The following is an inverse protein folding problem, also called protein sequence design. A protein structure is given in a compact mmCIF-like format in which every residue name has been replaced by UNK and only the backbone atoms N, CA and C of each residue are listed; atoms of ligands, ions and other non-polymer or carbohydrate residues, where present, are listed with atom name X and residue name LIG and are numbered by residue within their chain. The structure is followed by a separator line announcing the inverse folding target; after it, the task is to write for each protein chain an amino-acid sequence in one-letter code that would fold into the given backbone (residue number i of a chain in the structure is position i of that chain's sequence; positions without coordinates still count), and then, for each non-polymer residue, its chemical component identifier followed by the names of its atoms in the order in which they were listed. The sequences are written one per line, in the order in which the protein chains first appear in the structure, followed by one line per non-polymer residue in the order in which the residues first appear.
data_IF_253233590490
#
_entry.id   IF_253233590490
#
_cell.length_a   1.000
_cell.length_b   1.000
_cell.length_c   1.000
_cell.angle_alpha   90.00
_cell.angle_beta   90.00
_cell.angle_gamma   90.00
#
_symmetry.space_group_name_H-M   'P 1'
#
loop_
_entity.id
_entity.type
_entity.pdbx_description
1 polymer ?
#
# COMPACT_ATOMS: atom_id res chain seq x y z
N UNK A 1 -6.74 9.43 -9.45
CA UNK A 1 -5.41 9.18 -9.90
C UNK A 1 -4.80 10.41 -10.41
N UNK A 2 -5.55 11.65 -10.52
CA UNK A 2 -4.82 12.81 -11.01
C UNK A 2 -4.17 12.96 -9.39
N UNK A 3 -5.40 13.03 -7.92
CA UNK A 3 -4.90 13.28 -6.88
C UNK A 3 -3.49 12.99 -6.66
N UNK A 4 -3.42 11.39 -6.78
CA UNK A 4 -1.89 10.64 -6.21
C UNK A 4 -0.88 11.33 -7.60
N UNK A 5 -0.89 12.05 -8.80
CA UNK A 5 0.13 12.13 -9.45
C UNK A 5 0.52 13.41 -8.95
N UNK A 6 -0.67 14.54 -8.52
CA UNK A 6 -0.60 15.70 -7.86
C UNK A 6 0.26 16.06 -7.30
N UNK A 7 -0.20 15.14 -6.28
CA UNK A 7 1.20 14.77 -4.78
C UNK A 7 2.68 14.32 -5.00
N UNK A 8 2.40 13.24 -5.82
CA UNK A 8 3.53 12.62 -6.55
C UNK A 8 4.97 14.15 -7.14
N UNK A 9 3.56 14.78 -7.55
CA UNK A 9 4.48 16.41 -8.24
C UNK A 9 4.93 17.13 -7.27
N UNK A 10 4.37 17.08 -6.39
CA UNK A 10 4.62 17.98 -4.96
C UNK A 10 6.24 17.55 -4.54
N UNK A 11 5.84 16.59 -4.04
CA UNK A 11 6.23 15.72 -3.01
C UNK A 11 8.43 15.67 -3.67
N UNK A 12 8.10 15.41 -5.16
CA UNK A 12 9.29 15.20 -5.57
C UNK A 12 9.53 16.17 -6.62
N UNK A 13 9.16 17.02 -7.62
CA UNK A 13 9.35 18.11 -7.78
C UNK A 13 9.76 19.93 -6.99
N UNK A 14 8.20 19.63 -6.43
CA UNK A 14 8.05 20.91 -6.14
C UNK A 14 8.59 21.59 -4.93
N UNK A 15 8.16 20.62 -3.73
CA UNK A 15 9.30 20.53 -2.59
C UNK A 15 10.98 21.19 -2.79
N UNK A 16 10.99 19.94 -3.05
CA UNK A 16 12.56 20.12 -3.45
C UNK A 16 13.11 21.39 -4.20
N UNK A 17 12.65 21.81 -5.22
CA UNK A 17 12.81 22.88 -5.98
C UNK A 17 12.81 24.30 -4.65
N UNK A 18 11.64 24.16 -3.95
CA UNK A 18 11.34 25.02 -2.74
C UNK A 18 12.30 24.93 -1.72
N UNK A 19 13.31 23.99 -0.95
CA UNK A 19 14.41 23.78 -0.66
C UNK A 19 15.76 23.89 -1.10
N UNK A 20 15.69 24.49 -2.57
CA UNK A 20 16.90 24.51 -3.24
C UNK A 20 17.63 23.42 -4.08
N UNK A 21 17.30 22.46 -3.70
CA UNK A 21 17.04 21.07 -4.70
C UNK A 21 16.86 20.85 -6.10
N UNK A 22 17.33 19.98 -6.74
CA UNK A 22 16.87 19.78 -8.08
C UNK A 22 15.34 19.11 -8.10
N UNK A 23 14.98 19.29 -8.66
CA UNK A 23 13.35 18.44 -8.80
C UNK A 23 13.90 17.48 -9.69
N UNK A 24 13.20 15.80 -9.01
CA UNK A 24 13.46 14.66 -9.15
C UNK A 24 12.64 14.25 -10.53
N UNK A 25 12.37 14.27 -11.81
CA UNK A 25 11.10 14.16 -12.35
C UNK A 25 10.49 12.75 -12.43
N UNK A 26 11.91 11.95 -12.54
CA UNK A 26 11.95 10.43 -12.82
C UNK A 26 11.04 9.89 -11.36
N UNK A 27 11.11 10.35 -9.99
CA UNK A 27 10.74 10.22 -8.97
C UNK A 27 8.99 10.81 -9.21
N UNK A 28 8.73 12.06 -9.62
CA UNK A 28 7.56 12.22 -9.60
C UNK A 28 6.44 11.65 -10.57
N UNK A 29 7.43 11.10 -11.83
CA UNK A 29 6.50 10.28 -12.65
C UNK A 29 6.64 8.82 -12.85
N UNK A 30 7.44 8.11 -12.37
CA UNK A 30 7.78 6.68 -12.09
C UNK A 30 7.82 6.14 -10.92
N UNK A 31 9.13 6.66 -10.12
CA UNK A 31 9.71 5.79 -9.03
C UNK A 31 9.30 6.28 -7.64
N UNK A 32 8.60 7.47 -7.39
CA UNK A 32 8.06 7.93 -6.60
C UNK A 32 6.74 6.95 -5.64
N UNK A 33 6.71 6.60 -4.41
CA UNK A 33 5.29 5.81 -3.67
C UNK A 33 3.87 6.08 -4.46
N UNK A 34 3.97 7.77 -4.73
CA UNK A 34 2.82 8.24 -5.18
C UNK A 34 2.50 8.12 -6.62
N UNK A 35 3.80 7.80 -7.51
CA UNK A 35 3.80 7.89 -9.09
C UNK A 35 3.37 6.52 -9.04
N UNK A 36 3.72 5.35 -8.13
CA UNK A 36 3.70 3.94 -8.36
C UNK A 36 2.11 3.63 -7.64
N UNK A 37 1.72 4.14 -6.61
CA UNK A 37 0.40 4.07 -6.09
C UNK A 37 -0.54 4.40 -7.73
N UNK A 38 -0.28 5.69 -8.24
CA UNK A 38 -0.99 6.48 -9.35
C UNK A 38 -1.17 5.35 -10.50
N UNK A 39 -0.23 4.65 -11.03
CA UNK A 39 -0.30 4.11 -12.23
C UNK A 39 -0.20 2.65 -11.91
N UNK A 40 -0.17 1.82 -10.72
CA UNK A 40 -0.91 0.70 -9.84
C UNK A 40 -2.20 0.66 -9.86
N UNK A 41 -2.92 1.87 -9.48
CA UNK A 41 -4.41 2.05 -9.22
C UNK A 41 -4.71 1.87 -10.47
N UNK A 42 -4.23 2.48 -11.66
CA UNK A 42 -4.77 3.08 -13.15
C UNK A 42 -4.95 1.63 -13.51
N UNK A 43 -3.95 0.27 -13.54
CA UNK A 43 -3.82 -0.48 -14.17
C UNK A 43 -4.57 -1.29 -13.38
N UNK A 44 -4.86 -1.28 -11.81
CA UNK A 44 -6.25 -2.21 -11.50
C UNK A 44 -7.73 -1.48 -12.08
N UNK A 45 -8.04 -0.54 -12.32
CA UNK A 45 -8.99 0.08 -12.73
C UNK A 45 -9.43 -0.46 -13.98
N UNK A 46 -8.25 -0.59 -14.79
CA UNK A 46 -8.23 -1.03 -16.10
C UNK A 46 -8.76 -2.59 -16.15
N UNK A 47 -7.94 -3.03 -15.27
CA UNK A 47 -8.25 -4.49 -14.95
C UNK A 47 -9.57 -4.91 -14.62
N UNK A 48 -10.56 -3.86 -13.23
CA UNK A 48 -11.44 -4.18 -13.16
C UNK A 48 -12.67 -4.08 -14.36
N UNK A 49 -12.12 -3.20 -15.07
CA UNK A 49 -12.96 -2.51 -16.44
C UNK A 49 -13.01 -3.81 -17.29
N UNK A 50 -11.85 -4.58 -17.68
CA UNK A 50 -11.71 -5.79 -18.75
C UNK A 50 -11.95 -6.72 -18.40
N UNK A 51 -11.75 -7.43 -16.64
CA UNK A 51 -11.59 -8.57 -16.80
C UNK A 51 -13.17 -8.73 -15.48
N UNK A 52 -14.31 -8.75 -15.69
CA UNK A 52 -15.69 -8.84 -14.81
C UNK A 52 -15.38 -9.70 -13.89
N UNK A 53 -15.15 -10.92 -14.00
CA UNK A 53 -14.88 -12.07 -13.01
C UNK A 53 -14.14 -11.62 -12.20
N UNK A 54 -14.91 -11.45 -10.92
CA UNK A 54 -13.46 -11.69 -9.68
C UNK A 54 -12.68 -12.82 -9.61
N UNK A 55 -13.01 -13.87 -10.05
CA UNK A 55 -12.23 -15.08 -9.71
C UNK A 55 -10.86 -15.11 -10.92
N UNK A 56 -11.48 -14.57 -11.78
CA UNK A 56 -10.19 -14.56 -12.79
C UNK A 56 -9.19 -12.72 -12.48
N UNK A 57 -10.01 -12.37 -12.19
CA UNK A 57 -9.14 -11.30 -11.84
C UNK A 57 -7.93 -11.38 -10.13
N UNK A 58 -8.59 -12.59 -9.59
CA UNK A 58 -7.97 -13.08 -8.56
C UNK A 58 -6.41 -13.25 -9.06
N UNK A 59 -6.60 -14.33 -10.21
CA UNK A 59 -5.46 -15.26 -10.67
C UNK A 59 -4.89 -14.06 -11.76
N UNK A 60 -5.26 -13.14 -12.30
CA UNK A 60 -4.59 -11.70 -12.96
C UNK A 60 -3.58 -10.89 -11.96
N UNK A 61 -4.02 -10.93 -10.95
CA UNK A 61 -3.05 -10.51 -9.54
C UNK A 61 -2.37 -11.31 -9.02
N UNK A 62 -2.53 -12.14 -9.06
CA UNK A 62 -1.34 -13.29 -8.37
C UNK A 62 -0.28 -13.19 -9.53
N UNK A 63 -0.41 -13.59 -11.05
CA UNK A 63 0.07 -13.56 -11.99
C UNK A 63 0.69 -12.59 -12.02
N UNK A 64 0.42 -11.47 -11.77
CA UNK A 64 1.34 -9.92 -11.51
C UNK A 64 2.45 -10.47 -10.57
N UNK A 65 2.22 -10.66 -9.44
CA UNK A 65 2.80 -11.22 -8.43
C UNK A 65 4.25 -12.29 -9.00
N UNK A 66 4.05 -13.09 -9.57
CA UNK A 66 4.65 -14.53 -10.35
C UNK A 66 5.82 -13.46 -11.54
N UNK A 67 4.83 -12.57 -11.93
CA UNK A 67 5.97 -12.13 -13.21
C UNK A 67 6.66 -10.42 -12.08
N UNK A 68 6.45 -10.01 -11.26
CA UNK A 68 7.23 -9.09 -10.81
C UNK A 68 8.45 -9.88 -10.05
N UNK A 69 8.54 -11.29 -8.98
CA UNK A 69 8.87 -11.52 -8.52
C UNK A 69 10.29 -12.75 -9.54
N UNK A 70 9.57 -12.96 -10.60
CA UNK A 70 10.64 -13.74 -11.67
C UNK A 70 11.50 -12.33 -12.18
N UNK A 71 10.81 -11.53 -12.75
CA UNK A 71 11.91 -10.16 -13.27
C UNK A 71 12.66 -9.67 -12.15
N UNK A 72 12.42 -9.73 -10.45
CA UNK A 72 13.26 -8.91 -9.55
C UNK A 72 14.48 -9.69 -9.65
N UNK A 73 14.28 -10.71 -10.07
CA UNK A 73 15.61 -12.06 -9.57
C UNK A 73 16.28 -11.90 -11.13
N UNK A 74 15.85 -11.35 -12.30
CA UNK A 74 16.25 -12.00 -13.37
C UNK A 74 17.88 -10.68 -13.41
N UNK A 75 18.57 -11.35 -13.78
CA UNK A 75 19.89 -10.96 -13.73
C UNK A 75 19.96 -9.35 -14.74
N UNK A 76 18.51 -9.12 -15.58
CA UNK A 76 18.73 -7.98 -16.58
C UNK A 76 17.80 -6.66 -16.29
N UNK A 77 17.09 -6.50 -15.22
CA UNK A 77 15.90 -6.22 -14.78
C UNK A 77 16.14 -4.61 -14.55
N UNK A 78 17.20 -5.10 -13.03
CA UNK A 78 17.51 -3.58 -12.41
C UNK A 78 18.92 -3.52 -12.35
N UNK A 79 19.82 -4.58 -12.47
CA UNK A 79 20.96 -4.50 -12.48
C UNK A 79 22.14 -3.91 -13.45
N UNK A 80 21.61 -3.01 -14.18
CA UNK A 80 22.44 -2.45 -15.36
C UNK A 80 22.36 -1.07 -16.12
N UNK A 81 23.28 -0.18 -15.75
CA UNK A 81 23.22 0.98 -15.73
C UNK A 81 23.37 1.75 -17.21
N UNK A 82 23.58 1.11 -18.23
CA UNK A 82 23.71 0.86 -19.67
C UNK A 82 22.14 0.97 -20.30
N UNK A 83 20.70 0.25 -20.26
CA UNK A 83 19.43 0.69 -20.56
C UNK A 83 19.14 1.78 -19.87
N UNK A 84 19.64 2.64 -19.13
CA UNK A 84 19.36 4.19 -18.34
C UNK A 84 19.90 4.85 -19.45
N UNK A 85 20.94 4.69 -20.00
CA UNK A 85 21.70 5.52 -21.16
C UNK A 85 21.03 5.84 -22.40
N UNK A 86 20.33 4.60 -22.82
CA UNK A 86 20.43 4.81 -24.51
C UNK A 86 19.26 5.33 -24.83
N UNK A 87 17.83 6.05 -24.32
CA UNK A 87 17.24 6.50 -24.74
C UNK A 87 16.53 7.50 -23.46
N UNK A 88 16.92 7.92 -22.43
CA UNK A 88 16.50 8.35 -21.34
C UNK A 88 14.81 8.26 -21.40
N UNK A 89 14.39 7.29 -21.48
CA UNK A 89 12.99 6.44 -20.92
C UNK A 89 13.22 5.51 -19.78
N UNK A 90 13.13 6.17 -18.76
CA UNK A 90 12.61 6.02 -17.54
C UNK A 90 12.98 4.99 -17.06
N UNK A 91 13.02 4.22 -15.84
CA UNK A 91 12.96 2.65 -15.97
C UNK A 91 11.52 2.36 -15.42
N UNK A 92 11.33 1.07 -16.03
CA UNK A 92 10.03 0.96 -16.45
C UNK A 92 9.63 0.89 -14.43
N UNK A 93 8.49 0.85 -13.95
CA UNK A 93 7.85 1.72 -12.73
C UNK A 93 7.58 0.37 -12.29
N UNK A 94 8.62 -0.56 -12.12
CA UNK A 94 8.58 -2.18 -11.78
C UNK A 94 7.83 -2.32 -10.46
N UNK A 95 8.12 -1.49 -9.41
CA UNK A 95 7.28 -1.78 -7.91
C UNK A 95 5.59 -1.34 -8.22
N UNK A 96 5.32 -0.57 -9.57
CA UNK A 96 4.42 -0.43 -9.54
C UNK A 96 3.28 -1.95 -10.32
N UNK A 97 3.90 -2.72 -10.25
CA UNK A 97 3.50 -4.23 -10.36
C UNK A 97 2.88 -4.85 -9.06
N UNK A 98 3.29 -4.65 -8.17
CA UNK A 98 2.63 -5.07 -6.90
C UNK A 98 2.05 -4.09 -6.33
N UNK A 99 1.78 -2.59 -6.29
CA UNK A 99 0.63 -2.11 -6.18
C UNK A 99 -0.19 -2.29 -6.68
N UNK A 100 -0.53 -2.19 -8.40
CA UNK A 100 -1.35 -2.95 -9.23
C UNK A 100 -1.87 -3.96 -8.59
N UNK A 101 -1.37 -5.34 -8.65
CA UNK A 101 -1.63 -6.51 -7.90
C UNK A 101 -2.89 -6.39 -6.91
N UNK A 102 -2.14 -5.94 -5.71
CA UNK A 102 -2.71 -5.35 -4.05
C UNK A 102 -4.12 -4.68 -4.75
N UNK A 103 -4.13 -3.66 -5.51
CA UNK A 103 -5.28 -2.89 -6.08
C UNK A 103 -6.66 -4.09 -6.43
N UNK A 104 -5.93 -4.73 -7.39
CA UNK A 104 -6.77 -5.44 -8.16
C UNK A 104 -7.34 -6.66 -7.06
N UNK A 105 -6.60 -7.04 -5.97
CA UNK A 105 -7.17 -8.46 -5.01
C UNK A 105 -8.36 -7.43 -3.95
N UNK A 106 -7.51 -6.43 -3.80
CA UNK A 106 -8.64 -5.68 -2.81
C UNK A 106 -10.21 -5.19 -3.61
N UNK A 107 -10.10 -5.27 -4.98
CA UNK A 107 -11.40 -5.01 -5.90
C UNK A 107 -11.97 -6.13 -5.73
N UNK A 108 -11.53 -7.09 -5.83
CA UNK A 108 -11.74 -8.69 -5.90
C UNK A 108 -12.81 -8.91 -4.25
N UNK A 109 -11.67 -8.81 -3.25
CA UNK A 109 -11.94 -8.98 -2.04
C UNK A 109 -13.35 -8.17 -1.54
N UNK A 110 -13.43 -7.14 -1.90
CA UNK A 110 -14.81 -5.92 -2.17
C UNK A 110 -16.08 -6.72 -2.79
N UNK A 111 -15.98 -7.51 -4.34
CA UNK A 111 -16.37 -8.09 -4.93
C UNK A 111 -17.27 -9.30 -4.05
N UNK A 112 -16.28 -10.06 -4.12
CA UNK A 112 -16.55 -10.93 -3.01
C UNK A 112 -17.31 -11.01 -1.72
N UNK A 113 -17.20 -10.12 -1.23
CA UNK A 113 -17.92 -9.67 0.39
C UNK A 113 -19.32 -9.26 -0.22
N UNK A 114 -19.25 -8.29 -1.39
CA UNK A 114 -20.72 -7.71 -2.21
C UNK A 114 -21.52 -8.55 -2.88
N UNK A 115 -20.84 -9.84 -3.43
CA UNK A 115 -21.53 -10.69 -4.22
C UNK A 115 -22.85 -11.58 -3.33
N UNK A 116 -22.48 -11.52 -1.85
CA UNK A 116 -23.09 -12.53 -1.10
C UNK A 116 -23.71 -11.82 -0.02
N UNK A 117 -24.34 -10.62 -0.25
CA UNK A 117 -25.38 -9.67 0.39
C UNK A 117 -25.89 -10.03 1.81
N UNK A 118 -26.78 -11.56 1.39
CA UNK A 118 -27.16 -12.03 2.32
C UNK A 118 -26.48 -12.96 3.22
N UNK A 119 -25.40 -13.50 2.94
CA UNK A 119 -24.48 -13.70 4.09
C UNK A 119 -22.79 -13.41 3.69
N UNK A 120 -23.04 -12.53 3.70
CA UNK A 120 -21.19 -11.70 3.58
C UNK A 120 -19.99 -12.92 4.54
N UNK A 121 -20.41 -13.62 5.39
CA UNK A 121 -19.69 -14.59 5.85
C UNK A 121 -19.37 -15.75 4.97
N UNK A 122 -20.02 -15.86 3.85
CA UNK A 122 -19.54 -16.98 3.15
C UNK A 122 -18.32 -16.64 1.83
N UNK A 123 -18.90 -15.40 1.49
CA UNK A 123 -17.69 -15.01 0.93
C UNK A 123 -16.25 -14.43 1.50
N UNK A 124 -16.54 -14.51 2.79
CA UNK A 124 -15.32 -13.94 3.24
C UNK A 124 -14.64 -15.71 4.00
N UNK A 125 -15.51 -16.78 4.38
CA UNK A 125 -14.65 -18.39 4.95
C UNK A 125 -14.44 -18.67 3.56
N UNK A 126 -15.49 -18.77 1.97
CA UNK A 126 -14.80 -19.52 1.08
C UNK A 126 -14.11 -18.84 0.09
N UNK A 127 -13.79 -17.81 -0.14
CA UNK A 127 -12.92 -16.99 -0.59
C UNK A 127 -11.79 -16.08 -0.48
N UNK A 128 -11.97 -15.27 0.89
CA UNK A 128 -11.10 -14.07 1.63
C UNK A 128 -10.49 -14.62 2.14
N UNK A 129 -10.66 -15.37 3.36
CA UNK A 129 -9.66 -16.56 3.89
C UNK A 129 -8.63 -17.39 3.42
N UNK A 130 -8.93 -18.43 2.53
CA UNK A 130 -8.26 -19.13 1.94
C UNK A 130 -7.30 -18.30 0.91
N UNK A 131 -7.68 -17.15 0.16
CA UNK A 131 -6.57 -16.10 -0.08
C UNK A 131 -5.38 -15.44 0.52
N UNK A 132 -6.00 -15.30 1.66
CA UNK A 132 -4.91 -14.52 2.82
C UNK A 132 -4.16 -15.57 3.38
N UNK A 133 -4.58 -16.49 3.74
CA UNK A 133 -3.95 -18.00 4.27
C UNK A 133 -2.81 -18.51 3.35
N UNK A 134 -2.88 -18.35 1.81
CA UNK A 134 -2.10 -18.49 0.77
C UNK A 134 -1.32 -17.56 0.79
N UNK A 135 -1.94 -16.11 0.37
CA UNK A 135 -0.56 -15.41 -0.06
C UNK A 135 -0.01 -14.74 1.28
N UNK A 136 -0.26 -15.42 2.98
CA UNK A 136 1.13 -15.68 3.81
C UNK A 136 2.21 -16.57 3.76
N UNK A 137 1.15 -17.52 3.42
CA UNK A 137 2.74 -18.51 3.09
C UNK A 137 3.10 -18.56 1.48
N UNK A 138 2.97 -18.07 0.92
CA UNK A 138 3.55 -17.68 -0.17
C UNK A 138 4.69 -16.22 0.05
N UNK A 139 4.03 -15.29 0.95
CA UNK A 139 4.96 -14.77 1.25
C UNK A 139 6.17 -15.17 1.77
N UNK A 140 5.72 -15.80 3.20
CA UNK A 140 7.30 -16.81 3.65
C UNK A 140 7.67 -17.65 2.43
N UNK A 141 7.30 -18.25 2.12
CA UNK A 141 8.16 -18.72 1.00
C UNK A 141 9.16 -18.12 -0.20
N UNK A 142 8.63 -17.00 -0.91
CA UNK A 142 8.88 -15.94 -1.25
C UNK A 142 10.14 -14.84 -0.44
N UNK A 143 10.27 -15.04 0.86
CA UNK A 143 10.64 -14.78 1.61
C UNK A 143 12.70 -15.25 1.37
N UNK A 144 12.44 -16.83 1.11
CA UNK A 144 13.84 -16.99 0.89
C UNK A 144 14.35 -16.42 -0.35
N UNK A 145 13.65 -16.69 -1.08
CA UNK A 145 14.25 -16.03 -2.40
C UNK A 145 14.49 -14.30 -2.64
N UNK A 146 13.33 -13.94 -2.39
CA UNK A 146 13.18 -12.07 -2.13
C UNK A 146 13.32 -11.32 -1.04
N UNK A 147 14.09 -11.31 -0.14
CA UNK A 147 13.90 -10.39 1.41
C UNK A 147 13.04 -9.38 1.19
N UNK A 148 11.73 -9.48 2.23
CA UNK A 148 11.09 -8.31 2.53
C UNK A 148 11.79 -6.99 3.22
N UNK A 149 12.51 -6.71 2.32
CA UNK A 149 12.66 -5.15 2.63
C UNK A 149 12.03 -3.69 2.64
N UNK A 150 11.56 -2.97 3.20
CA UNK A 150 10.75 -1.65 3.63
C UNK A 150 11.18 -1.07 2.59
N UNK A 151 12.03 -1.03 2.35
CA UNK A 151 12.36 0.16 0.98
C UNK A 151 11.95 -0.25 -0.26
N UNK A 152 11.70 -1.31 -0.65
CA UNK A 152 11.41 -2.10 -1.89
C UNK A 152 10.03 -2.61 -1.74
N UNK A 153 9.42 -2.61 -2.76
CA UNK A 153 8.38 -3.11 -3.47
C UNK A 153 7.88 -4.78 -3.55
N UNK A 154 9.01 -5.32 -2.86
CA UNK A 154 8.71 -6.49 -2.71
C UNK A 154 7.82 -7.97 -3.17
N UNK A 155 7.51 -8.58 -3.85
CA UNK A 155 6.55 -9.86 -3.84
C UNK A 155 6.33 -10.33 -3.01
N UNK A 156 7.11 -10.65 -1.73
CA UNK A 156 7.12 -10.97 -0.11
C UNK A 156 6.25 -10.03 0.54
N UNK A 157 7.01 -8.63 0.43
CA UNK A 157 6.02 -7.96 1.11
C UNK A 157 4.70 -7.55 0.90
N UNK A 158 4.57 -7.42 -0.33
CA UNK A 158 3.20 -7.80 -1.26
C UNK A 158 2.27 -8.24 -0.80
N UNK A 159 2.41 -9.71 -0.82
CA UNK A 159 1.79 -10.94 -0.43
C UNK A 159 1.68 -11.07 1.01
N UNK A 160 2.51 -10.57 1.83
CA UNK A 160 2.36 -10.26 3.42
C UNK A 160 1.06 -9.00 3.56
N UNK A 161 1.07 -8.25 2.62
CA UNK A 161 -0.06 -6.96 2.89
C UNK A 161 -1.31 -7.59 2.08
N UNK A 162 -1.43 -8.42 1.60
CA UNK A 162 -2.56 -8.94 0.65
C UNK A 162 -3.47 -10.02 2.16
N UNK A 163 -2.40 -10.84 2.17
CA UNK A 163 -2.67 -11.55 3.69
C UNK A 163 -2.80 -11.10 4.88
N UNK A 164 -2.64 -9.87 5.65
CA UNK A 164 -2.78 -9.59 6.67
C UNK A 164 -4.03 -8.38 6.65
N UNK A 165 -4.66 -7.90 5.48
CA UNK A 165 -5.54 -7.16 4.87
C UNK A 165 -6.74 -8.11 5.20
N UNK A 166 -6.68 -9.66 4.36
CA UNK A 166 -7.56 -10.16 4.22
C UNK A 166 -8.04 -10.53 5.85
N UNK A 167 -7.29 -10.89 6.76
CA UNK A 167 -7.49 -10.99 8.17
C UNK A 167 -8.12 -10.11 8.66
N UNK A 168 -7.41 -8.73 8.65
CA UNK A 168 -8.75 -7.71 9.46
C UNK A 168 -9.38 -7.49 8.86
N UNK A 169 -9.91 -7.75 7.66
CA UNK A 169 -11.25 -7.49 7.03
C UNK A 169 -12.14 -8.49 7.75
N UNK A 170 -11.62 -9.85 7.73
CA UNK A 170 -12.29 -10.99 8.92
C UNK A 170 -12.62 -10.11 9.86
N UNK A 171 -11.44 -9.86 10.78
CA UNK A 171 -11.45 -9.42 12.70
C UNK A 171 -12.55 -8.23 12.26
N UNK A 172 -12.75 -7.44 11.50
CA UNK A 172 -13.35 -6.01 11.50
C UNK A 172 -14.82 -6.59 11.52
N UNK A 173 -15.26 -7.81 10.63
CA UNK A 173 -16.14 -8.29 10.43
C UNK A 173 -16.99 -9.11 11.26
N UNK A 174 -15.74 -9.81 12.06
CA UNK A 174 -16.25 -10.61 13.15
C UNK A 174 -16.50 -9.45 14.45
N UNK A 175 -15.87 -8.56 14.39
CA UNK A 175 -16.49 -7.89 15.89
C UNK A 175 -17.80 -6.81 15.42
N UNK A 176 -17.84 -6.72 14.28
CA UNK A 176 -19.16 -6.10 13.63
C UNK A 176 -20.40 -6.77 14.36
N UNK A 177 -20.29 -8.38 13.74
CA UNK A 177 -21.41 -9.08 14.13
C UNK A 177 -21.89 -9.33 15.72
N UNK A 178 -20.73 -9.33 16.25
CA UNK A 178 -20.69 -9.01 17.91
C UNK A 178 -21.01 -7.61 18.62
N UNK A 179 -21.64 -6.77 17.67
CA UNK A 179 -21.57 -5.31 17.77
C UNK A 179 -20.41 -4.60 18.45
N UNK A 180 -19.70 -4.96 18.65
CA UNK A 180 -18.55 -4.30 18.96
C UNK A 180 -17.80 -2.89 17.61
N UNK A 181 -18.08 -2.27 17.93
CA UNK A 181 -17.61 -1.10 17.12
C UNK A 181 -16.18 -0.06 17.69
N UNK A 182 -15.14 -0.19 17.14
CA UNK A 182 -13.78 0.71 17.39
C UNK A 182 -14.07 1.97 16.76
N UNK A 183 -14.33 2.97 17.17
CA UNK A 183 -14.76 4.42 16.27
C UNK A 183 -13.75 4.97 15.70
N UNK A 184 -12.37 5.00 15.84
CA UNK A 184 -11.19 5.23 15.87
C UNK A 184 -10.94 4.60 14.71
N UNK A 185 -11.21 3.21 14.04
CA UNK A 185 -10.70 2.58 13.24
C UNK A 185 -11.84 2.99 12.17
N UNK A 186 -13.37 3.05 12.06
CA UNK A 186 -14.04 3.61 11.54
C UNK A 186 -13.78 4.80 10.86
N UNK A 187 -12.86 5.98 11.48
CA UNK A 187 -12.40 7.54 11.23
C UNK A 187 -11.69 7.26 10.50
N UNK A 188 -10.13 6.84 10.68
CA UNK A 188 -9.15 6.40 9.69
C UNK A 188 -9.80 5.71 8.62
N UNK A 189 -10.59 4.68 8.26
CA UNK A 189 -10.79 4.30 7.32
C UNK A 189 -11.64 4.67 6.36
N UNK A 190 -12.23 5.76 7.06
CA UNK A 190 -13.14 7.01 6.15
C UNK A 190 -12.14 7.61 5.29
N UNK A 191 -11.02 8.33 6.18
CA UNK A 191 -10.15 9.20 5.27
C UNK A 191 -8.69 8.69 5.08
N UNK A 192 -8.72 7.00 4.63
CA UNK A 192 -7.35 6.57 4.39
C UNK A 192 -6.40 7.14 3.64
N UNK A 193 -6.61 8.10 2.64
CA UNK A 193 -5.98 8.85 1.59
C UNK A 193 -5.68 9.33 2.48
N UNK A 194 -5.75 10.62 3.11
CA UNK A 194 -5.22 11.58 3.87
C UNK A 194 -4.16 10.97 5.11
N UNK A 195 -5.15 9.86 6.03
CA UNK A 195 -3.97 9.50 7.11
C UNK A 195 -2.66 8.56 6.11
N UNK A 196 -3.02 8.26 5.25
CA UNK A 196 -1.47 7.79 4.15
C UNK A 196 -0.62 8.98 3.66
N UNK A 197 -1.28 9.92 2.98
CA UNK A 197 -0.82 11.38 3.34
C UNK A 197 0.29 11.53 4.74
N UNK A 198 -0.20 12.20 5.39
CA UNK A 198 0.02 12.26 6.72
C UNK A 198 0.63 11.29 7.32
N UNK A 199 0.87 10.02 7.15
CA UNK A 199 2.14 8.92 7.53
C UNK A 199 3.29 9.37 6.59
N UNK A 200 3.09 9.20 5.76
CA UNK A 200 3.82 9.08 4.52
C UNK A 200 4.75 10.61 4.37
N UNK A 201 4.46 11.91 4.88
CA UNK A 201 4.87 13.29 4.85
C UNK A 201 5.46 13.41 5.68
N UNK A 202 4.36 13.69 7.04
CA UNK A 202 4.52 13.87 8.38
C UNK A 202 5.84 13.33 9.56
N UNK A 203 4.78 11.85 9.15
CA UNK A 203 4.97 10.91 10.36
C UNK A 203 6.83 10.84 9.63
N UNK A 204 6.88 10.25 8.69
CA UNK A 204 8.15 9.81 8.07
C UNK A 204 9.27 10.54 8.83
N UNK A 205 9.13 12.14 8.68
CA UNK A 205 10.01 13.38 8.90
C UNK A 205 10.09 13.74 10.33
N UNK A 206 8.86 13.40 11.10
CA UNK A 206 9.14 13.21 12.38
C UNK A 206 10.00 12.02 13.17
N UNK A 207 9.98 10.76 12.54
CA UNK A 207 10.88 9.58 12.53
C UNK A 207 12.14 9.76 12.26
N UNK A 208 12.20 10.66 11.17
CA UNK A 208 13.54 10.91 10.48
C UNK A 208 14.56 12.21 12.18
N UNK A 209 13.83 12.95 12.61
CA UNK A 209 14.05 13.64 13.60
C UNK A 209 14.49 13.15 14.90
N UNK A 210 13.69 12.02 15.07
CA UNK A 210 13.96 11.34 16.38
C UNK A 210 15.01 10.80 16.23
N UNK A 211 16.05 10.92 16.33
CA UNK A 211 17.54 10.79 16.09
C UNK A 211 17.38 9.28 16.86
N UNK A 212 18.28 8.11 15.85
CA UNK A 212 18.50 6.63 16.30
C UNK A 212 19.18 6.82 18.03
N UNK A 213 19.96 7.93 18.29
CA UNK A 213 20.72 7.60 19.75
C UNK A 213 19.35 7.99 21.06
N UNK A 214 18.79 8.34 20.52
CA UNK A 214 17.19 8.64 21.21
C UNK A 214 16.37 7.10 21.60
N UNK A 215 16.91 6.24 20.59
CA UNK A 215 16.24 4.93 20.43
C UNK A 215 16.73 3.90 21.04
N UNK A 216 18.41 4.46 20.99
CA UNK A 216 19.18 3.18 22.06
C UNK A 216 19.11 3.51 23.13
N UNK A 217 19.46 4.26 23.92
CA UNK A 217 19.47 5.08 25.18
C UNK A 217 17.97 4.91 26.12
N UNK A 218 16.90 5.26 25.45
CA UNK A 218 15.41 4.87 26.41
C UNK A 218 14.45 4.05 25.45
N UNK A 219 14.77 2.72 25.70
CA UNK A 219 14.26 2.07 24.49
C UNK A 219 12.47 2.39 24.82
N UNK A 220 11.87 2.56 25.82
CA UNK A 220 10.56 2.49 26.43
C UNK A 220 9.82 3.67 26.00
N UNK A 221 10.72 5.03 25.85
CA UNK A 221 10.31 6.46 26.06
C UNK A 221 10.20 6.39 24.39
N UNK A 222 11.47 5.53 23.53
CA UNK A 222 11.29 5.29 22.14
C UNK A 222 10.13 4.66 21.36
N UNK A 223 9.37 3.37 21.96
CA UNK A 223 8.72 2.60 21.67
C UNK A 223 7.01 3.88 22.27
N UNK A 224 6.89 4.65 22.86
CA UNK A 224 6.08 5.65 23.02
C UNK A 224 5.97 6.84 22.13
N UNK A 225 7.11 7.27 21.65
CA UNK A 225 7.42 8.16 21.24
C UNK A 225 7.38 8.14 19.42
N UNK A 226 7.46 6.97 19.05
CA UNK A 226 7.72 6.19 18.08
C UNK A 226 6.65 5.45 17.47
N UNK A 227 5.98 4.81 18.35
CA UNK A 227 4.79 3.79 18.17
C UNK A 227 3.71 4.18 18.48
N UNK A 228 3.10 4.84 19.67
CA UNK A 228 2.47 5.19 20.30
C UNK A 228 1.83 6.87 19.95
N UNK A 229 2.57 7.45 19.98
CA UNK A 229 2.23 8.78 19.39
C UNK A 229 1.80 9.01 17.78
N UNK A 230 2.33 8.91 16.76
CA UNK A 230 1.90 8.89 15.77
C UNK A 230 0.30 8.22 15.53
N UNK A 231 0.23 6.97 16.20
CA UNK A 231 -0.90 6.42 16.69
C UNK A 231 -2.19 7.11 16.81
N UNK A 232 -1.64 7.51 18.29
CA UNK A 232 -2.95 8.46 18.78
C UNK A 232 -3.23 9.87 17.89
N UNK A 233 -2.00 10.32 17.33
CA UNK A 233 -2.00 11.51 16.24
C UNK A 233 -2.85 11.84 15.15
N UNK A 234 -2.57 10.36 14.40
CA UNK A 234 -3.68 10.27 13.31
C UNK A 234 -4.72 9.56 13.61
N UNK A 235 -4.70 8.86 14.89
CA UNK A 235 -6.25 8.77 15.36
C UNK A 235 -7.37 9.89 15.57
N UNK A 236 -6.83 11.18 16.18
CA UNK A 236 -6.91 12.22 16.83
C UNK A 236 -7.75 12.84 15.44
N UNK A 237 -6.57 12.94 14.74
CA UNK A 237 -7.00 13.77 13.33
C UNK A 237 -7.77 13.39 12.56
N UNK A 238 -8.28 12.12 12.11
CA UNK A 238 -9.15 11.28 11.62
C UNK A 238 -10.30 11.22 12.21
N UNK A 239 -10.74 11.29 13.20
CA UNK A 239 -11.72 11.69 14.38
C UNK A 239 -11.90 13.52 13.94
N UNK A 240 -11.27 13.99 14.21
CA UNK A 240 -11.55 15.37 13.59
C UNK A 240 -12.24 15.57 12.42
N UNK A 241 -11.52 15.23 11.75
CA UNK A 241 -12.01 15.72 10.13
C UNK A 241 -13.50 15.03 10.18
N UNK A 242 -13.66 13.24 10.77
CA UNK A 242 -14.66 12.68 10.53
C UNK A 242 -16.40 13.68 11.24
N UNK A 243 -15.75 14.48 12.60
CA UNK A 243 -16.44 15.04 13.08
C UNK A 243 -17.05 16.54 12.47
N UNK A 244 -16.28 17.03 11.31
CA UNK A 244 -16.35 18.15 10.76
C UNK A 244 -17.19 17.80 9.25
N UNK A 245 -17.51 16.10 9.00
CA UNK A 245 -18.00 15.60 7.74
C UNK A 245 -16.50 15.85 6.51
N UNK A 246 -15.63 15.81 6.83
CA UNK A 246 -14.56 15.97 6.10
C UNK A 246 -14.10 14.96 5.15
N UNK A 247 -14.00 14.18 4.35
CA UNK A 247 -13.67 13.06 3.63
C UNK A 247 -12.94 13.30 2.69
N UNK A 248 -11.54 13.10 2.40
CA UNK A 248 -10.66 13.18 2.00
C UNK A 248 -10.67 12.03 0.85
N UNK A 249 -11.10 12.06 -0.57
CA UNK A 249 -11.25 10.84 -1.68
C UNK A 249 -10.58 11.34 -2.74
N UNK A 250 -10.11 10.07 -3.42
CA UNK A 250 -9.65 10.10 -4.70
C UNK A 250 -10.67 10.74 -6.21
#
# INVERSE_FOLDING_TARGET
FAGLYALSIVSAALLPLLSGEFANWNEALYDGTFSRLAIGSVAAHAAVYAVRRADIRAWLGFALFGVHAFLFESYRFDRYPWIDDMLGLTKFPFGAFNLAAIAILGSVFAQWFHKHSGDPGKGMRERILPVATWSFIASYCVEWIQSSEHHDVTTALALLSVGLTGYLVMASYAMGTLGIVVPALRAIGKNLLLVFIVTAEVIDRYLEAVADTAIETHPYAALLVVGVVPVVAITYMARFLEKRNIVVRL
#
